data_IF_050269571155
#
_entry.id   IF_050269571155
#
_cell.length_a   1.000
_cell.length_b   1.000
_cell.length_c   1.000
_cell.angle_alpha   90.00
_cell.angle_beta   90.00
_cell.angle_gamma   90.00
#
_symmetry.space_group_name_H-M   'P 1'
#
loop_
_entity.id
_entity.type
_entity.pdbx_description
1 polymer ?
#
# COMPACT_ATOMS: atom_id res chain seq x y z
N UNK A 1 25.25 -30.42 -37.58
CA UNK A 1 23.84 -30.38 -36.63
C UNK A 1 24.09 -31.08 -35.04
N UNK A 2 24.50 -30.15 -34.69
CA UNK A 2 23.98 -30.76 -32.70
C UNK A 2 23.01 -30.40 -32.46
N UNK A 3 22.00 -31.58 -31.84
CA UNK A 3 21.08 -31.07 -31.20
C UNK A 3 21.18 -30.88 -30.13
N UNK A 4 20.63 -29.91 -29.43
CA UNK A 4 20.57 -29.49 -28.39
C UNK A 4 19.28 -30.03 -27.53
N UNK A 5 19.99 -31.21 -26.60
CA UNK A 5 19.27 -31.54 -25.94
C UNK A 5 18.69 -30.59 -24.36
N UNK A 6 17.24 -30.58 -24.97
CA UNK A 6 16.55 -29.32 -23.57
C UNK A 6 16.01 -30.30 -22.61
N UNK A 7 16.47 -30.08 -21.35
CA UNK A 7 16.26 -30.99 -20.48
C UNK A 7 14.66 -30.48 -19.83
N UNK A 8 13.85 -31.45 -19.56
CA UNK A 8 12.54 -32.09 -19.19
C UNK A 8 12.51 -31.02 -17.74
N UNK A 9 12.30 -30.67 -16.88
CA UNK A 9 11.76 -30.44 -15.56
C UNK A 9 11.96 -28.78 -15.14
N UNK A 10 11.28 -28.36 -15.19
CA UNK A 10 10.87 -27.53 -14.70
C UNK A 10 9.38 -26.91 -14.07
N UNK A 11 8.63 -27.52 -13.56
CA UNK A 11 7.28 -27.29 -12.92
C UNK A 11 6.84 -27.96 -11.85
N UNK A 12 7.35 -28.54 -10.23
CA UNK A 12 6.79 -29.00 -9.51
C UNK A 12 6.20 -28.03 -9.12
N UNK A 13 4.76 -28.08 -9.67
CA UNK A 13 2.88 -27.46 -8.82
C UNK A 13 2.58 -29.19 -8.15
N UNK A 14 2.33 -28.84 -6.94
CA UNK A 14 1.69 -30.18 -6.35
C UNK A 14 0.67 -30.63 -7.41
N UNK A 15 0.24 -32.37 -7.84
CA UNK A 15 -0.48 -33.05 -8.93
C UNK A 15 -1.93 -32.68 -8.21
N UNK A 16 -2.62 -31.82 -8.12
CA UNK A 16 -3.98 -32.29 -9.24
C UNK A 16 -3.92 -31.90 -10.41
N UNK A 17 -4.48 -32.77 -11.20
CA UNK A 17 -4.69 -33.01 -12.37
C UNK A 17 -6.00 -31.96 -12.59
N UNK A 18 -5.29 -31.04 -12.72
CA UNK A 18 -6.65 -29.71 -13.21
C UNK A 18 -6.74 -29.95 -15.00
N UNK A 19 -7.96 -29.65 -15.15
CA UNK A 19 -8.10 -29.67 -16.68
C UNK A 19 -6.95 -28.16 -17.46
N UNK A 20 -5.99 -28.20 -17.92
CA UNK A 20 -5.79 -26.98 -18.54
C UNK A 20 -4.51 -27.08 -19.37
N UNK A 21 -4.54 -26.08 -19.99
CA UNK A 21 -3.13 -26.03 -21.46
C UNK A 21 -2.14 -26.06 -20.40
N UNK A 22 -1.13 -27.07 -20.90
CA UNK A 22 0.17 -26.60 -20.39
C UNK A 22 1.05 -25.86 -21.50
N UNK A 23 1.39 -24.76 -20.76
CA UNK A 23 1.94 -23.67 -21.65
C UNK A 23 3.52 -24.27 -20.72
N UNK A 24 4.14 -24.30 -22.26
CA UNK A 24 5.88 -24.42 -22.56
C UNK A 24 6.36 -22.87 -22.71
N UNK A 25 7.07 -22.30 -22.01
CA UNK A 25 7.55 -20.69 -21.62
C UNK A 25 8.92 -20.74 -21.06
N UNK A 26 9.97 -19.78 -21.94
CA UNK A 26 11.26 -19.78 -21.54
C UNK A 26 11.11 -18.07 -21.11
N UNK A 27 11.51 -18.07 -19.91
CA UNK A 27 12.02 -16.32 -19.33
C UNK A 27 13.48 -16.36 -19.29
N UNK A 28 13.98 -15.58 -20.39
CA UNK A 28 15.22 -15.14 -20.62
C UNK A 28 15.51 -13.73 -19.50
N UNK A 29 16.69 -13.84 -18.94
CA UNK A 29 17.47 -13.28 -18.03
C UNK A 29 17.05 -11.70 -18.95
N UNK A 30 16.17 -11.24 -18.01
CA UNK A 30 16.39 -9.35 -18.37
C UNK A 30 17.53 -8.99 -17.59
N UNK A 31 17.78 -8.91 -16.42
CA UNK A 31 18.91 -8.30 -15.28
C UNK A 31 18.95 -8.80 -14.25
N UNK A 32 20.13 -8.61 -13.89
CA UNK A 32 20.74 -9.16 -12.49
C UNK A 32 21.06 -8.10 -11.37
N UNK A 33 20.75 -8.06 -10.21
CA UNK A 33 20.71 -7.38 -9.06
C UNK A 33 21.16 -7.53 -7.94
N UNK A 34 21.41 -6.52 -7.26
CA UNK A 34 21.97 -6.74 -5.65
C UNK A 34 20.49 -6.88 -5.13
N UNK A 35 19.53 -5.93 -5.00
CA UNK A 35 17.94 -6.05 -5.19
C UNK A 35 17.17 -5.74 -5.87
N UNK A 36 15.58 -6.10 -5.57
CA UNK A 36 14.61 -6.60 -6.70
C UNK A 36 13.84 -6.25 -5.78
N UNK A 37 12.89 -5.39 -5.92
CA UNK A 37 12.05 -4.44 -4.94
C UNK A 37 10.78 -5.29 -6.58
N UNK A 38 9.27 -5.85 -5.54
CA UNK A 38 8.27 -6.07 -6.03
C UNK A 38 6.93 -5.01 -5.45
N UNK A 39 6.32 -4.85 -6.48
CA UNK A 39 5.47 -3.61 -6.11
C UNK A 39 6.04 -2.16 -5.63
N UNK A 40 5.72 -0.77 -6.65
CA UNK A 40 5.59 0.24 -6.38
C UNK A 40 5.15 1.52 -5.83
N UNK A 41 3.82 0.60 -4.73
CA UNK A 41 3.48 1.34 -3.72
C UNK A 41 4.47 1.92 -2.68
N UNK A 42 3.64 2.84 -1.76
CA UNK A 42 4.21 3.49 -0.58
C UNK A 42 5.56 2.92 0.09
N UNK A 43 5.41 1.49 0.63
CA UNK A 43 6.45 1.06 0.96
C UNK A 43 7.66 0.36 -0.02
N UNK A 44 7.30 0.36 -1.56
CA UNK A 44 7.99 -0.21 -2.34
C UNK A 44 9.09 0.64 -3.39
N UNK A 45 8.61 2.01 -3.55
CA UNK A 45 9.28 3.38 -4.24
C UNK A 45 10.14 3.60 -2.95
N UNK A 46 9.63 3.65 -2.07
CA UNK A 46 10.68 3.78 -0.55
C UNK A 46 11.74 2.82 -0.54
N UNK A 47 11.80 1.34 -0.22
CA UNK A 47 12.44 0.39 -0.11
C UNK A 47 13.57 0.51 -1.44
N UNK A 48 12.87 0.98 -2.77
CA UNK A 48 13.98 1.21 -4.48
C UNK A 48 15.33 2.03 -3.84
N UNK A 49 14.43 3.66 -3.52
CA UNK A 49 15.37 4.60 -3.16
C UNK A 49 15.97 4.31 -2.13
N UNK A 50 15.71 4.02 -1.14
CA UNK A 50 17.01 3.54 -0.42
C UNK A 50 17.53 2.31 -0.02
N UNK A 51 17.35 1.39 -0.79
CA UNK A 51 18.06 0.29 -1.51
C UNK A 51 19.47 0.98 -1.95
N UNK A 52 19.10 1.82 -3.42
CA UNK A 52 20.00 2.06 -4.30
C UNK A 52 20.62 3.59 -3.15
N UNK A 53 20.11 4.59 -2.69
CA UNK A 53 21.08 5.26 -1.63
C UNK A 53 22.39 4.59 -0.99
N UNK A 54 22.23 3.51 -0.48
CA UNK A 54 22.88 2.53 0.00
C UNK A 54 23.88 1.72 -0.56
N UNK A 55 23.91 2.27 -1.78
CA UNK A 55 24.74 1.28 -2.89
C UNK A 55 24.12 0.32 -3.74
N UNK A 56 23.24 -0.24 -3.59
CA UNK A 56 22.83 -1.52 -4.03
C UNK A 56 22.22 -1.18 -5.35
N UNK A 57 22.74 -2.07 -6.12
CA UNK A 57 21.87 -2.09 -7.67
C UNK A 57 20.70 -2.89 -7.38
N UNK A 58 20.09 -1.79 -7.89
CA UNK A 58 18.40 -1.99 -7.28
C UNK A 58 17.51 -1.50 -8.51
N UNK A 59 16.66 -2.86 -8.67
CA UNK A 59 15.58 -2.93 -9.79
C UNK A 59 14.04 -2.47 -9.00
N UNK A 60 13.44 -1.81 -9.73
CA UNK A 60 11.77 -1.45 -9.28
C UNK A 60 10.73 -2.23 -9.87
N UNK A 61 10.08 -3.43 -10.00
CA UNK A 61 8.97 -4.05 -10.33
C UNK A 61 7.42 -3.72 -10.34
N UNK A 62 6.64 -3.01 -11.27
CA UNK A 62 5.32 -2.58 -10.95
C UNK A 62 4.62 -2.88 -12.25
N UNK A 63 3.27 -3.32 -11.98
CA UNK A 63 2.55 -3.74 -12.69
C UNK A 63 1.47 -2.38 -13.62
N UNK A 64 1.63 -1.63 -12.96
CA UNK A 64 0.75 -0.56 -13.43
C UNK A 64 2.19 0.62 -13.82
N UNK A 65 1.54 2.02 -15.15
CA UNK A 65 2.33 2.23 -15.99
C UNK A 65 3.00 3.71 -14.91
N UNK A 66 2.69 3.42 -13.33
CA UNK A 66 2.76 4.69 -12.77
C UNK A 66 2.80 3.76 -11.16
N UNK A 67 3.75 4.55 -10.35
CA UNK A 67 4.01 4.44 -9.16
C UNK A 67 3.01 5.30 -7.96
N UNK A 68 3.37 4.58 -6.82
CA UNK A 68 1.98 5.12 -5.43
C UNK A 68 1.52 4.22 -4.74
N UNK A 69 1.00 3.73 -6.07
CA UNK A 69 0.09 2.02 -5.28
C UNK A 69 -1.32 2.95 -4.62
N UNK A 70 -1.64 2.69 -3.65
CA UNK A 70 -2.80 2.85 -3.42
C UNK A 70 -3.29 4.74 -3.21
N UNK A 71 -2.59 4.92 -3.36
CA UNK A 71 -2.25 6.77 -2.97
C UNK A 71 -2.86 7.17 -5.05
N UNK A 72 -2.10 6.10 -5.71
CA UNK A 72 -2.54 6.67 -7.12
C UNK A 72 -3.37 5.69 -7.98
N UNK A 73 -3.04 4.43 -7.66
CA UNK A 73 -4.00 3.27 -8.05
C UNK A 73 -5.31 3.12 -7.55
N UNK A 74 -5.60 3.48 -6.11
CA UNK A 74 -6.90 3.68 -5.37
C UNK A 74 -7.37 5.23 -4.85
N UNK A 75 -6.55 5.72 -5.55
CA UNK A 75 -7.14 7.70 -4.83
C UNK A 75 -7.46 7.74 -3.68
N UNK A 76 -6.59 6.50 -2.84
CA UNK A 76 -6.83 6.66 -1.40
C UNK A 76 -6.22 7.94 -0.51
N UNK A 77 -6.84 8.77 -0.16
CA UNK A 77 -6.27 9.88 0.49
C UNK A 77 -7.19 10.35 2.00
N UNK A 78 -6.10 11.04 2.71
CA UNK A 78 -5.17 11.49 2.91
C UNK A 78 -4.02 10.87 3.00
N UNK A 79 -2.59 11.20 3.23
CA UNK A 79 -1.72 10.24 3.25
C UNK A 79 -1.20 10.52 4.60
N UNK A 80 -2.20 9.33 5.88
CA UNK A 80 -2.13 9.74 7.35
C UNK A 80 -1.19 8.81 8.02
N UNK A 81 -0.87 8.88 9.26
CA UNK A 81 -0.28 10.62 9.77
C UNK A 81 0.83 10.04 10.02
N UNK A 82 1.70 11.55 10.00
CA UNK A 82 2.97 11.79 10.40
C UNK A 82 3.71 12.71 11.54
N UNK A 83 2.49 12.94 11.73
CA UNK A 83 2.59 13.36 13.41
C UNK A 83 1.78 13.59 14.50
N UNK A 84 2.02 13.56 15.92
CA UNK A 84 1.27 13.44 16.78
C UNK A 84 1.72 15.31 17.37
N UNK A 85 0.86 16.02 17.47
CA UNK A 85 0.85 17.88 18.47
C UNK A 85 2.18 18.47 17.78
N UNK A 86 1.74 18.27 16.85
CA UNK A 86 3.33 19.02 16.17
C UNK A 86 4.27 18.59 15.67
N UNK A 87 4.68 17.15 16.56
CA UNK A 87 5.85 16.27 16.33
C UNK A 87 6.06 15.02 15.56
N UNK A 88 6.97 15.57 14.50
CA UNK A 88 6.98 13.98 13.46
C UNK A 88 6.94 13.06 14.44
N UNK A 89 6.49 11.42 13.95
CA UNK A 89 6.42 10.38 14.19
C UNK A 89 6.90 9.55 13.10
N UNK A 90 6.95 9.87 12.10
CA UNK A 90 7.57 9.71 10.80
C UNK A 90 8.22 10.03 9.90
N UNK A 91 9.67 9.95 10.04
CA UNK A 91 10.88 10.82 9.35
C UNK A 91 11.18 9.93 7.85
N UNK A 92 12.74 10.63 7.75
CA UNK A 92 13.60 10.40 6.79
C UNK A 92 13.12 10.40 5.28
N UNK A 93 13.30 9.28 4.83
CA UNK A 93 12.71 9.27 2.95
C UNK A 93 11.07 9.26 2.86
N UNK A 94 10.23 8.82 3.50
CA UNK A 94 9.23 8.97 3.77
C UNK A 94 8.93 10.82 4.08
N UNK A 95 9.37 11.22 4.76
CA UNK A 95 9.28 13.11 5.17
C UNK A 95 9.59 13.37 3.92
N UNK A 96 10.68 13.36 3.48
CA UNK A 96 11.75 13.85 2.37
C UNK A 96 10.48 14.01 0.86
N UNK A 97 10.20 12.73 0.69
CA UNK A 97 8.93 12.30 -0.16
C UNK A 97 7.95 13.21 0.27
N UNK A 98 7.05 13.57 1.13
CA UNK A 98 6.17 14.93 1.50
C UNK A 98 6.90 16.07 1.09
N UNK A 99 7.92 16.35 1.29
CA UNK A 99 8.47 17.60 1.31
C UNK A 99 8.89 17.96 0.03
N UNK A 100 9.34 17.29 -1.09
CA UNK A 100 9.17 17.39 -1.99
C UNK A 100 7.84 17.41 -3.07
N UNK A 101 6.92 16.82 -2.37
CA UNK A 101 5.72 16.81 -3.48
C UNK A 101 4.63 18.14 -3.01
N UNK A 102 5.08 18.81 -1.59
CA UNK A 102 4.62 19.89 -1.02
C UNK A 102 5.72 21.24 -1.89
N UNK A 103 6.89 21.04 -2.68
CA UNK A 103 7.79 21.83 -3.22
C UNK A 103 7.30 21.94 -4.69
N UNK A 104 6.53 20.65 -5.64
CA UNK A 104 6.12 20.68 -6.67
C UNK A 104 4.72 21.44 -6.44
N UNK A 105 4.05 21.80 -5.46
CA UNK A 105 2.93 22.10 -5.28
C UNK A 105 1.88 21.13 -5.42
N UNK A 106 2.14 19.86 -4.82
CA UNK A 106 1.37 18.59 -5.57
C UNK A 106 1.13 17.87 -3.51
N UNK A 107 1.38 18.72 -2.59
CA UNK A 107 1.34 18.50 -0.90
C UNK A 107 0.16 19.61 -0.90
N UNK A 108 -0.27 19.31 0.61
CA UNK A 108 -0.95 20.41 1.51
C UNK A 108 -0.71 19.58 2.82
N UNK A 109 0.09 20.04 3.78
CA UNK A 109 0.08 19.65 5.13
C UNK A 109 -0.28 20.00 6.04
N UNK A 110 -1.25 19.05 6.71
CA UNK A 110 -2.68 19.49 8.11
C UNK A 110 -1.28 19.19 9.48
N UNK A 111 -1.14 20.57 9.72
CA UNK A 111 -0.76 20.24 10.84
C UNK A 111 -2.02 20.09 12.15
N UNK A 112 -1.95 19.92 13.35
CA UNK A 112 -1.03 19.16 14.12
C UNK A 112 -1.04 17.45 13.73
N UNK A 113 -1.45 16.94 12.56
CA UNK A 113 -0.97 15.47 12.49
C UNK A 113 -0.35 15.19 11.26
N UNK A 114 -0.21 16.50 10.34
CA UNK A 114 0.88 16.34 9.26
C UNK A 114 0.10 14.83 8.34
N UNK A 115 -1.30 15.27 8.35
CA UNK A 115 -2.00 14.40 7.52
C UNK A 115 -1.70 15.01 6.28
N UNK A 116 -1.60 14.46 4.85
CA UNK A 116 -1.10 14.85 3.25
C UNK A 116 -2.16 15.19 2.67
N UNK A 117 -3.05 16.09 1.94
CA UNK A 117 -4.11 16.05 1.19
C UNK A 117 -2.71 16.22 0.01
N UNK A 118 -3.02 15.64 -1.32
CA UNK A 118 -2.52 15.80 -2.38
C UNK A 118 -2.77 15.40 -3.87
N UNK A 119 -2.55 16.61 -4.63
CA UNK A 119 -2.79 16.08 -6.43
C UNK A 119 -2.09 14.64 -6.65
N UNK A 120 -3.19 13.65 -7.07
CA UNK A 120 -2.76 12.31 -7.53
C UNK A 120 -1.92 12.05 -8.29
N UNK A 121 -1.69 13.22 -9.84
CA UNK A 121 -0.33 13.24 -11.21
C UNK A 121 0.58 13.96 -10.35
N UNK A 122 0.58 14.65 -9.42
CA UNK A 122 1.76 15.04 -8.95
C UNK A 122 2.75 14.51 -8.06
N UNK A 123 1.86 13.55 -7.35
CA UNK A 123 2.34 12.20 -6.66
C UNK A 123 2.99 11.16 -7.72
N UNK A 124 2.32 10.82 -8.56
CA UNK A 124 2.99 9.67 -9.66
C UNK A 124 4.31 10.57 -10.16
N UNK A 125 4.16 11.58 -10.84
CA UNK A 125 5.79 12.70 -11.12
C UNK A 125 6.65 12.56 -10.04
N UNK A 126 6.42 12.65 -8.51
CA UNK A 126 7.13 12.79 -7.14
C UNK A 126 7.94 11.65 -7.14
N UNK A 127 7.43 10.60 -7.28
CA UNK A 127 7.49 8.92 -7.20
C UNK A 127 8.53 8.73 -7.90
N UNK A 128 8.18 9.02 -9.33
CA UNK A 128 9.04 8.56 -10.77
C UNK A 128 10.68 9.44 -11.18
N UNK A 129 10.05 10.37 -10.20
CA UNK A 129 11.49 11.07 -10.28
C UNK A 129 12.06 10.83 -9.26
N UNK A 130 11.84 10.89 -7.83
CA UNK A 130 13.14 10.23 -6.65
C UNK A 130 13.58 8.74 -7.06
N UNK A 131 12.60 7.86 -7.98
CA UNK A 131 13.26 6.65 -7.97
C UNK A 131 14.76 6.86 -8.83
N UNK A 132 14.14 7.23 -10.26
CA UNK A 132 14.89 7.40 -11.33
C UNK A 132 16.21 7.84 -10.83
N UNK A 133 16.23 9.47 -10.08
CA UNK A 133 17.16 10.26 -9.63
C UNK A 133 18.17 9.24 -8.52
N UNK A 134 17.66 8.05 -7.65
CA UNK A 134 18.43 7.23 -7.04
C UNK A 134 18.91 6.32 -7.74
N UNK A 135 19.06 6.51 -9.40
CA UNK A 135 19.46 5.30 -10.20
C UNK A 135 19.09 3.80 -10.26
N UNK A 136 17.29 3.37 -9.41
CA UNK A 136 17.03 2.44 -9.57
C UNK A 136 16.49 2.40 -11.14
N UNK A 137 17.08 1.00 -11.76
CA UNK A 137 16.15 0.11 -12.64
C UNK A 137 14.83 0.20 -12.80
N UNK A 138 13.57 0.10 -13.72
CA UNK A 138 12.67 0.78 -13.00
C UNK A 138 11.53 -0.27 -14.45
N UNK A 139 11.45 -1.19 -13.94
CA UNK A 139 10.10 -2.07 -15.03
C UNK A 139 8.72 -1.57 -14.99
N UNK A 140 7.90 -0.92 -15.49
CA UNK A 140 6.65 -0.79 -15.32
C UNK A 140 6.01 -1.45 -16.23
N UNK A 141 4.61 -1.87 -16.05
CA UNK A 141 3.64 -2.59 -17.01
C UNK A 141 4.13 -4.23 -16.83
N UNK A 142 4.70 -4.41 -15.98
CA UNK A 142 5.13 -5.54 -15.63
C UNK A 142 4.72 -6.48 -14.57
N UNK A 143 4.02 -7.32 -14.59
CA UNK A 143 3.24 -8.27 -13.80
C UNK A 143 4.07 -9.53 -13.12
N UNK A 144 4.82 -9.78 -11.62
CA UNK A 144 5.30 -10.88 -10.84
C UNK A 144 3.72 -11.92 -11.61
N UNK A 145 4.42 -13.12 -11.63
CA UNK A 145 3.98 -14.35 -12.07
C UNK A 145 4.89 -15.04 -12.01
N UNK A 146 6.08 -15.25 -11.40
CA UNK A 146 6.32 -16.80 -10.34
C UNK A 146 8.11 -16.08 -9.92
N UNK A 147 8.10 -17.23 -9.57
CA UNK A 147 9.48 -17.24 -8.61
C UNK A 147 10.24 -18.67 -8.91
N UNK A 148 11.78 -18.65 -9.26
CA UNK A 148 12.05 -19.78 -9.19
C UNK A 148 13.25 -20.08 -7.63
N UNK A 149 12.78 -21.10 -7.10
CA UNK A 149 13.51 -21.18 -5.27
C UNK A 149 14.59 -22.24 -5.14
N UNK A 150 15.71 -21.82 -4.93
CA UNK A 150 17.02 -23.06 -4.65
C UNK A 150 16.62 -23.50 -2.88
N UNK A 151 15.87 -24.09 -3.07
CA UNK A 151 15.53 -24.91 -1.60
C UNK A 151 14.46 -23.61 -0.66
N UNK A 152 14.52 -22.92 0.00
CA UNK A 152 14.53 -21.66 1.21
C UNK A 152 15.01 -20.00 0.21
N UNK A 153 15.78 -20.00 -1.14
CA UNK A 153 16.09 -18.85 -1.63
C UNK A 153 15.63 -19.16 -3.10
N UNK A 154 15.15 -17.37 -2.97
CA UNK A 154 14.45 -17.31 -4.28
C UNK A 154 15.85 -16.73 -4.93
N UNK A 155 15.96 -17.20 -6.20
CA UNK A 155 16.89 -17.32 -7.14
C UNK A 155 16.86 -16.26 -8.27
N UNK A 156 15.40 -15.97 -8.63
CA UNK A 156 15.09 -15.06 -9.48
C UNK A 156 13.08 -15.13 -9.60
N UNK A 157 13.04 -13.76 -10.08
CA UNK A 157 11.58 -13.83 -10.25
C UNK A 157 11.58 -13.95 -11.52
N UNK A 158 9.91 -14.13 -11.87
CA UNK A 158 9.25 -14.48 -13.09
C UNK A 158 8.52 -12.80 -13.62
N UNK A 159 8.78 -12.28 -14.69
CA UNK A 159 7.75 -10.80 -14.95
C UNK A 159 7.05 -11.63 -16.42
N UNK A 160 5.63 -10.93 -16.47
CA UNK A 160 5.42 -10.76 -17.93
C UNK A 160 4.61 -9.30 -18.12
N UNK A 161 5.61 -8.67 -19.18
CA UNK A 161 5.64 -7.55 -19.89
C UNK A 161 5.39 -7.73 -21.49
N UNK A 162 5.51 -6.32 -22.27
CA UNK A 162 5.02 -6.41 -23.74
C UNK A 162 6.38 -7.38 -24.14
N UNK A 163 7.48 -7.34 -23.40
CA UNK A 163 8.39 -8.72 -24.34
C UNK A 163 8.37 -9.91 -23.93
N UNK A 164 7.03 -10.15 -23.37
CA UNK A 164 6.90 -11.46 -23.09
C UNK A 164 7.34 -11.90 -21.88
N UNK A 165 7.59 -13.00 -20.95
CA UNK A 165 8.02 -13.86 -19.99
C UNK A 165 9.49 -13.19 -19.97
N UNK A 166 10.03 -12.63 -18.70
CA UNK A 166 11.61 -12.41 -18.47
C UNK A 166 11.53 -12.45 -17.07
N UNK A 167 12.81 -12.97 -16.85
CA UNK A 167 13.58 -13.17 -15.30
C UNK A 167 14.22 -12.49 -14.83
N UNK A 168 14.26 -11.97 -13.56
CA UNK A 168 15.35 -10.91 -12.90
C UNK A 168 15.55 -12.12 -11.87
N UNK A 169 17.09 -11.77 -11.88
CA UNK A 169 18.15 -12.14 -10.86
C UNK A 169 18.35 -11.20 -9.72
N UNK A 170 18.38 -11.49 -8.35
CA UNK A 170 18.47 -10.57 -6.97
C UNK A 170 19.31 -11.43 -5.91
N UNK A 171 20.33 -11.02 -5.13
CA UNK A 171 20.64 -11.70 -3.95
C UNK A 171 19.86 -11.46 -3.14
N UNK A 172 18.50 -10.16 -2.73
CA UNK A 172 18.15 -9.82 -2.23
C UNK A 172 16.64 -9.75 -2.75
N UNK A 173 15.68 -9.72 -2.42
CA UNK A 173 14.01 -9.35 -3.15
C UNK A 173 13.06 -8.86 -2.09
N UNK A 174 12.35 -7.51 -2.00
CA UNK A 174 11.32 -7.11 -1.06
C UNK A 174 10.08 -7.46 -1.98
N UNK A 175 9.47 -7.77 -1.34
CA UNK A 175 7.50 -8.36 -1.55
C UNK A 175 7.16 -6.69 -1.21
N UNK A 176 6.77 -5.48 -1.88
CA UNK A 176 6.24 -4.92 -2.08
C UNK A 176 4.81 -5.06 -2.15
N UNK A 177 4.07 -5.88 -2.71
CA UNK A 177 3.21 -6.02 -3.43
C UNK A 177 1.95 -5.34 -2.87
N UNK A 178 1.72 -5.55 -1.50
CA UNK A 178 0.89 -5.00 -0.87
C UNK A 178 -0.44 -6.59 -0.51
N UNK A 179 -0.69 -7.45 -1.32
CA UNK A 179 -1.34 -8.48 -1.02
C UNK A 179 0.15 -10.12 -0.86
N UNK A 180 0.98 -9.43 -0.94
CA UNK A 180 2.27 -10.45 -0.37
C UNK A 180 2.19 -11.97 -1.21
N UNK A 181 2.16 -11.04 -3.25
CA UNK A 181 2.34 -12.04 -3.93
C UNK A 181 3.49 -12.74 -4.05
N UNK A 182 4.88 -12.35 -3.94
CA UNK A 182 5.91 -13.06 -4.08
C UNK A 182 6.07 -13.97 -3.00
N UNK A 183 5.88 -13.68 -1.62
CA UNK A 183 5.82 -14.03 -0.56
C UNK A 183 5.04 -15.38 -0.70
N UNK A 184 4.14 -15.20 -1.28
CA UNK A 184 2.82 -16.53 -1.47
C UNK A 184 3.48 -17.41 -2.47
N UNK A 185 3.97 -16.91 -3.65
CA UNK A 185 4.67 -17.65 -4.91
C UNK A 185 6.06 -18.46 -4.48
N UNK A 186 6.36 -17.79 -3.50
CA UNK A 186 7.60 -18.75 -2.60
C UNK A 186 7.11 -19.54 -1.00
N UNK A 187 5.97 -20.03 -1.58
CA UNK A 187 5.14 -20.44 -0.41
C UNK A 187 5.31 -20.05 1.12
N UNK A 188 5.47 -19.07 1.25
CA UNK A 188 5.88 -18.05 2.32
C UNK A 188 5.06 -18.52 3.12
N UNK A 189 4.62 -18.79 4.64
CA UNK A 189 3.14 -19.01 5.61
C UNK A 189 2.87 -17.67 5.86
N UNK A 190 1.73 -17.95 5.80
CA UNK A 190 0.84 -16.64 5.46
C UNK A 190 -0.40 -16.96 6.68
N UNK A 191 -0.63 -15.61 7.63
CA UNK A 191 -1.87 -15.68 8.54
C UNK A 191 -2.95 -15.98 7.97
N UNK A 192 -3.47 -16.66 8.59
CA UNK A 192 -4.97 -17.04 8.22
C UNK A 192 -5.59 -15.77 8.02
N UNK A 193 -6.63 -15.54 7.06
CA UNK A 193 -7.89 -14.64 7.23
C UNK A 193 -9.14 -15.35 8.26
N UNK A 194 -9.48 -14.67 8.85
CA UNK A 194 -11.15 -15.05 9.11
C UNK A 194 -12.04 -15.54 7.66
N UNK A 195 -12.64 -16.40 7.38
CA UNK A 195 -13.68 -16.50 6.33
C UNK A 195 -14.52 -15.55 6.03
N UNK A 196 -15.00 -14.97 4.90
CA UNK A 196 -15.28 -14.07 4.49
C UNK A 196 -15.54 -12.76 5.88
N UNK A 197 -14.53 -12.25 6.73
CA UNK A 197 -14.65 -11.13 7.33
C UNK A 197 -13.44 -10.22 7.31
N UNK A 198 -12.65 -10.11 5.51
CA UNK A 198 -11.67 -9.04 5.47
C UNK A 198 -12.24 -7.46 5.48
N UNK A 199 -11.95 -6.88 5.26
CA UNK A 199 -12.33 -5.26 5.74
C UNK A 199 -12.66 -5.00 4.25
N UNK A 200 -14.43 -4.48 3.86
CA UNK A 200 -14.13 -4.02 2.85
C UNK A 200 -13.44 -2.78 1.96
N UNK A 201 -13.33 -3.45 0.45
CA UNK A 201 -12.51 -2.50 -0.80
C UNK A 201 -13.81 -1.34 -0.64
N UNK A 202 -12.92 -0.34 -0.80
CA UNK A 202 -13.71 1.16 -1.62
C UNK A 202 -13.51 1.71 -2.69
N UNK A 203 -14.06 1.73 -3.46
CA UNK A 203 -13.27 2.37 -4.78
C UNK A 203 -13.93 4.38 -4.95
N UNK A 204 -12.60 4.65 -4.95
CA UNK A 204 -12.41 6.30 -4.27
C UNK A 204 -12.30 6.73 -6.10
N UNK A 205 -13.39 7.93 -6.15
CA UNK A 205 -13.31 8.74 -7.12
C UNK A 205 -13.02 10.54 -7.02
N UNK A 206 -13.14 10.76 -8.36
CA UNK A 206 -12.80 12.62 -7.98
C UNK A 206 -14.48 13.19 -8.73
N UNK A 207 -15.02 14.00 -7.60
CA UNK A 207 -15.75 14.57 -8.39
C UNK A 207 -15.80 16.43 -8.35
N UNK A 208 -15.89 16.72 -9.99
CA UNK A 208 -15.81 17.93 -10.18
C UNK A 208 -16.84 18.55 -10.32
N UNK A 209 -17.32 20.23 -10.80
CA UNK A 209 -18.34 21.14 -10.33
C UNK A 209 -18.70 20.88 -9.11
N UNK A 210 -17.77 20.94 -8.04
CA UNK A 210 -18.65 21.14 -6.76
C UNK A 210 -18.11 22.72 -6.24
N UNK A 211 -19.01 22.79 -5.55
CA UNK A 211 -18.56 24.23 -4.62
C UNK A 211 -17.97 24.13 -3.21
N UNK A 212 -16.75 23.85 -3.45
CA UNK A 212 -15.86 23.68 -2.50
C UNK A 212 -15.22 24.48 -1.61
N UNK A 213 -16.07 25.74 -1.58
CA UNK A 213 -16.09 26.90 -0.60
C UNK A 213 -17.18 27.22 0.08
N UNK A 214 -17.87 26.33 -0.22
CA UNK A 214 -19.24 26.41 0.67
C UNK A 214 -19.22 25.68 2.24
N UNK A 215 -20.07 26.07 3.43
CA UNK A 215 -19.54 26.54 4.34
C UNK A 215 -19.81 24.51 5.32
N UNK A 216 -20.27 23.87 4.33
CA UNK A 216 -20.33 22.13 4.42
C UNK A 216 -19.47 21.64 4.60
N UNK A 217 -18.79 21.96 2.85
CA UNK A 217 -17.04 21.21 2.60
C UNK A 217 -15.92 21.74 3.26
N UNK A 218 -16.34 23.21 3.91
CA UNK A 218 -15.18 24.11 4.83
C UNK A 218 -15.20 23.39 5.90
N UNK A 219 -16.45 22.59 6.45
CA UNK A 219 -16.44 21.83 7.64
C UNK A 219 -15.86 20.18 7.39
N UNK A 220 -16.26 19.85 6.58
CA UNK A 220 -15.81 17.96 6.16
C UNK A 220 -14.65 17.95 4.90
N UNK A 221 -13.89 19.08 4.70
CA UNK A 221 -12.85 18.72 4.37
C UNK A 221 -11.43 18.92 5.45
N UNK A 222 -10.86 18.05 4.97
CA UNK A 222 -9.46 18.41 5.63
C UNK A 222 -8.56 19.84 5.38
N UNK A 223 -8.87 20.83 5.50
CA UNK A 223 -7.96 21.96 5.66
C UNK A 223 -8.19 23.16 6.90
N UNK A 224 -6.95 23.82 6.53
CA UNK A 224 -7.50 24.73 7.75
C UNK A 224 -7.11 24.76 9.45
N UNK A 225 -6.49 23.35 9.68
CA UNK A 225 -5.59 23.48 10.76
C UNK A 225 -6.77 23.12 12.29
N UNK A 226 -8.12 22.62 11.56
CA UNK A 226 -9.15 22.84 12.66
C UNK A 226 -9.40 20.82 12.28
N UNK A 227 -9.19 20.44 13.52
CA UNK A 227 -9.47 19.22 13.52
C UNK A 227 -10.78 18.53 12.58
N UNK A 228 -11.33 18.34 11.89
CA UNK A 228 -12.14 18.38 11.14
C UNK A 228 -12.80 16.96 11.33
N UNK A 229 -13.78 16.84 11.01
CA UNK A 229 -14.52 15.41 11.41
C UNK A 229 -13.76 14.19 10.53
N UNK A 230 -13.54 13.07 10.85
CA UNK A 230 -13.18 11.95 10.03
C UNK A 230 -14.40 11.88 8.96
N UNK A 231 -15.32 12.10 9.18
CA UNK A 231 -16.30 11.68 8.10
C UNK A 231 -16.96 13.68 7.97
N UNK A 232 -17.70 13.55 6.82
CA UNK A 232 -18.71 14.72 6.46
C UNK A 232 -19.82 14.04 7.18
N UNK A 233 -20.31 14.70 8.91
CA UNK A 233 -21.84 14.23 9.42
C UNK A 233 -22.76 14.39 8.87
N UNK A 234 -23.42 15.64 8.12
CA UNK A 234 -24.36 16.07 7.98
C UNK A 234 -24.66 15.22 6.66
N UNK A 235 -23.79 15.00 5.87
CA UNK A 235 -23.97 13.83 4.52
C UNK A 235 -24.26 12.95 5.00
N UNK A 236 -23.39 12.14 6.09
CA UNK A 236 -23.86 10.85 6.41
C UNK A 236 -25.10 10.61 6.95
N UNK A 237 -25.91 11.79 8.18
CA UNK A 237 -26.70 11.57 8.42
C UNK A 237 -28.08 11.97 7.51
N UNK A 238 -27.51 12.47 6.82
CA UNK A 238 -28.90 13.02 5.23
C UNK A 238 -29.15 11.11 4.75
N UNK A 239 -28.04 10.76 4.29
CA UNK A 239 -27.80 9.29 3.64
C UNK A 239 -28.53 7.82 4.61
N UNK A 240 -28.11 8.10 5.98
CA UNK A 240 -28.44 7.11 6.52
C UNK A 240 -30.52 7.31 6.86
N UNK A 241 -30.91 8.46 7.18
CA UNK A 241 -32.31 9.10 6.90
C UNK A 241 -32.93 8.59 5.60
N UNK A 242 -32.42 8.89 4.91
CA UNK A 242 -33.06 8.27 3.72
C UNK A 242 -33.31 6.99 2.81
N UNK A 243 -32.25 6.11 3.75
CA UNK A 243 -31.96 4.52 3.66
C UNK A 243 -33.27 3.97 4.68
N UNK A 244 -32.77 4.45 5.84
CA UNK A 244 -34.11 4.69 6.73
C UNK A 244 -35.87 4.57 6.60
N UNK A 245 -35.72 5.41 5.62
CA UNK A 245 -37.47 6.03 4.44
C UNK A 245 -37.44 4.71 3.61
N UNK A 246 -36.24 4.14 3.07
CA UNK A 246 -37.05 3.17 2.08
C UNK A 246 -35.67 3.69 0.66
N UNK A 247 -35.35 4.32 0.60
CA UNK A 247 -34.42 4.63 -0.64
C UNK A 247 -33.24 3.55 -1.01
N UNK A 248 -33.12 3.51 -1.74
CA UNK A 248 -32.17 2.70 -2.52
C UNK A 248 -30.71 2.92 -2.07
N UNK A 249 -29.93 3.13 -1.18
CA UNK A 249 -28.61 3.59 -0.82
C UNK A 249 -27.84 2.43 -0.57
N UNK A 250 -26.59 2.14 -1.66
CA UNK A 250 -25.45 1.34 -1.30
C UNK A 250 -25.41 1.08 0.38
N UNK A 251 -24.67 0.17 0.60
CA UNK A 251 -23.57 0.05 1.32
C UNK A 251 -22.45 0.79 1.69
N UNK A 252 -21.95 1.84 2.54
CA UNK A 252 -21.26 3.19 2.53
C UNK A 252 -20.29 3.26 4.21
N UNK A 253 -19.10 3.76 3.80
CA UNK A 253 -18.32 4.49 4.19
C UNK A 253 -18.57 6.17 4.81
N UNK A 254 -17.69 6.52 5.78
CA UNK A 254 -17.27 7.86 5.95
C UNK A 254 -19.24 8.64 5.87
N UNK A 255 -19.27 9.56 4.51
CA UNK A 255 -18.15 9.98 3.39
C UNK A 255 -17.32 10.94 3.87
N UNK A 256 -15.86 10.16 3.26
CA UNK A 256 -14.65 11.20 3.70
C UNK A 256 -14.86 11.82 2.38
N UNK A 257 -14.47 13.49 2.17
CA UNK A 257 -13.87 14.25 1.40
C UNK A 257 -12.72 14.93 1.49
N UNK A 258 -11.73 14.35 0.82
CA UNK A 258 -10.41 15.01 0.83
C UNK A 258 -10.25 16.02 -0.79
N UNK A 259 -8.99 17.16 -0.09
CA UNK A 259 -8.62 18.07 -0.78
C UNK A 259 -7.88 17.53 -1.98
N UNK A 260 -8.39 17.76 -3.43
CA UNK A 260 -6.91 17.52 -4.55
C UNK A 260 -6.34 18.36 -5.07
N UNK A 261 -6.29 20.04 -4.23
CA UNK A 261 -5.54 20.94 -4.85
C UNK A 261 -5.95 21.79 -5.45
N UNK A 262 -7.33 21.20 -6.23
CA UNK A 262 -8.00 21.91 -7.36
C UNK A 262 -9.40 22.19 -6.90
N UNK A 263 -9.44 23.47 -6.60
CA UNK A 263 -10.69 24.22 -7.01
C UNK A 263 -11.90 23.76 -7.66
N UNK A 264 -13.00 23.65 -7.23
CA UNK A 264 -14.00 22.64 -7.35
C UNK A 264 -14.24 21.95 -7.35
N UNK A 265 -12.84 20.89 -7.26
CA UNK A 265 -13.11 19.19 -7.36
C UNK A 265 -12.48 18.88 -5.64
N UNK A 266 -13.24 17.68 -5.40
CA UNK A 266 -12.97 16.33 -3.83
C UNK A 266 -12.63 15.46 -4.45
N UNK A 267 -11.86 14.24 -3.64
CA UNK A 267 -11.53 13.37 -3.80
C UNK A 267 -12.54 12.90 -2.88
N UNK A 268 -13.53 11.37 -2.85
CA UNK A 268 -14.75 11.22 -2.75
C UNK A 268 -14.09 9.33 -2.26
N UNK A 269 -14.37 9.20 -0.80
CA UNK A 269 -14.46 8.01 0.33
C UNK A 269 -15.50 7.37 0.69
N UNK A 270 -16.78 7.23 -0.53
CA UNK A 270 -17.55 6.70 0.53
C UNK A 270 -18.39 5.30 0.21
N UNK A 271 -18.07 4.46 -1.09
CA UNK A 271 -18.14 3.34 -1.68
C UNK A 271 -17.50 1.90 -0.86
N UNK A 272 -18.40 1.20 -0.40
CA UNK A 272 -18.44 0.28 0.57
C UNK A 272 -18.59 -1.25 0.12
N UNK A 273 -17.82 -2.65 -0.17
CA UNK A 273 -18.17 -4.05 -0.18
C UNK A 273 -17.32 -5.00 -0.14
N UNK A 274 -17.42 -5.77 0.58
CA UNK A 274 -16.77 -6.76 1.06
C UNK A 274 -15.96 -7.27 -0.28
N UNK A 275 -14.78 -7.80 -0.37
CA UNK A 275 -13.92 -7.87 -1.21
C UNK A 275 -12.69 -8.70 -1.12
N UNK A 276 -12.12 -9.61 -1.93
CA UNK A 276 -11.12 -10.30 -1.77
C UNK A 276 -10.27 -10.42 -2.64
N UNK A 277 -9.05 -9.44 -2.64
CA UNK A 277 -8.46 -8.62 -3.95
C UNK A 277 -7.21 -10.15 -4.11
N UNK A 278 -7.15 -11.39 -3.51
CA UNK A 278 -6.37 -12.43 -4.39
C UNK A 278 -7.29 -13.31 -4.97
N UNK A 279 -8.65 -13.10 -4.40
CA UNK A 279 -9.46 -13.84 -5.91
C UNK A 279 -10.17 -12.79 -7.05
N UNK A 280 -9.95 -13.08 -7.86
CA UNK A 280 -9.41 -12.31 -9.69
C UNK A 280 -11.13 -11.97 -9.61
N UNK A 281 -12.20 -13.76 -9.86
CA UNK A 281 -13.57 -12.90 -9.78
C UNK A 281 -13.98 -12.59 -9.05
N UNK A 282 -13.79 -12.64 -7.92
CA UNK A 282 -14.61 -12.00 -6.85
C UNK A 282 -14.27 -10.55 -6.71
N UNK A 283 -13.06 -10.33 -7.17
CA UNK A 283 -12.51 -8.79 -7.06
C UNK A 283 -13.19 -8.15 -8.52
N UNK A 284 -13.00 -8.88 -9.32
CA UNK A 284 -13.30 -7.85 -10.76
C UNK A 284 -15.11 -8.03 -10.33
N UNK A 285 -15.65 -8.99 -9.97
CA UNK A 285 -17.44 -8.63 -9.45
C UNK A 285 -17.55 -7.12 -9.02
N UNK A 286 -16.73 -7.61 -7.50
CA UNK A 286 -16.70 -6.28 -6.38
C UNK A 286 -16.50 -4.96 -7.43
N UNK A 287 -15.89 -5.01 -8.35
CA UNK A 287 -15.22 -3.43 -8.94
C UNK A 287 -16.34 -3.18 -9.86
N UNK A 288 -17.09 -3.83 -10.21
CA UNK A 288 -18.14 -3.66 -11.75
C UNK A 288 -19.09 -3.16 -10.15
N UNK A 289 -19.47 -3.55 -9.53
CA UNK A 289 -20.84 -3.28 -8.84
C UNK A 289 -20.48 -1.61 -7.32
N UNK A 290 -19.05 -1.57 -6.85
CA UNK A 290 -18.84 -0.35 -6.37
C UNK A 290 -18.72 0.59 -7.61
N UNK A 291 -18.15 0.36 -9.14
CA UNK A 291 -18.47 1.51 -10.20
C UNK A 291 -20.04 2.04 -10.31
N UNK A 292 -21.05 1.16 -10.18
CA UNK A 292 -22.30 1.77 -9.81
C UNK A 292 -22.80 2.56 -9.13
N UNK A 293 -21.73 1.93 -7.52
CA UNK A 293 -21.99 2.77 -6.40
C UNK A 293 -21.76 4.09 -6.43
N UNK A 294 -20.82 4.48 -7.37
CA UNK A 294 -20.13 6.08 -7.36
C UNK A 294 -21.38 6.63 -7.61
N UNK A 295 -21.54 6.00 -9.46
CA UNK A 295 -22.63 6.87 -10.18
C UNK A 295 -24.24 7.41 -9.07
N UNK A 296 -24.63 6.10 -8.39
CA UNK A 296 -25.25 6.52 -7.57
C UNK A 296 -25.35 7.17 -6.23
N UNK A 297 -24.34 7.30 -6.08
CA UNK A 297 -23.76 8.21 -4.67
C UNK A 297 -23.65 9.83 -5.16
N UNK A 298 -23.31 9.88 -6.20
CA UNK A 298 -23.07 11.07 -7.42
C UNK A 298 -24.51 11.59 -7.42
N UNK A 299 -25.78 10.79 -8.04
CA UNK A 299 -27.23 11.08 -8.09
C UNK A 299 -27.33 11.80 -6.53
N UNK A 300 -27.67 10.90 -5.73
CA UNK A 300 -27.54 10.72 -4.28
C UNK A 300 -27.29 12.56 -3.66
N UNK A 301 -26.14 12.44 -4.17
CA UNK A 301 -25.07 14.00 -3.90
C UNK A 301 -25.55 14.89 -3.84
N UNK A 302 -26.02 15.30 -5.42
CA UNK A 302 -27.10 16.09 -6.59
C UNK A 302 -28.10 16.65 -5.89
N UNK A 303 -28.67 15.49 -5.78
CA UNK A 303 -30.15 15.42 -5.46
C UNK A 303 -30.33 16.00 -4.13
N UNK A 304 -29.40 16.06 -2.76
CA UNK A 304 -29.59 16.17 -1.52
C UNK A 304 -28.80 17.33 -1.00
N UNK A 305 -28.01 17.93 -2.03
CA UNK A 305 -27.43 18.87 -1.38
C UNK A 305 -26.91 19.67 -2.47
N UNK A 306 -27.44 21.39 -2.33
CA UNK A 306 -27.04 22.33 -3.18
C UNK A 306 -25.38 22.32 -3.74
N UNK A 307 -24.28 22.06 -2.68
CA UNK A 307 -22.54 22.22 -2.92
C UNK A 307 -22.54 21.00 -4.15
N UNK A 308 -22.91 19.87 -4.16
CA UNK A 308 -23.11 18.87 -5.28
C UNK A 308 -24.34 18.86 -6.45
N UNK A 309 -24.84 20.10 -6.42
CA UNK A 309 -26.04 20.43 -7.86
C UNK A 309 -25.48 19.39 -9.12
N UNK A 310 -24.38 20.56 -9.44
CA UNK A 310 -23.45 20.76 -10.84
C UNK A 310 -22.20 19.45 -11.17
N UNK A 311 -22.18 18.82 -10.07
CA UNK A 311 -20.67 18.25 -9.95
C UNK A 311 -21.27 17.01 -11.13
N UNK A 312 -20.16 16.09 -10.95
CA UNK A 312 -19.97 15.10 -12.06
C UNK A 312 -18.71 14.18 -11.40
N UNK A 313 -19.01 13.02 -12.40
CA UNK A 313 -17.39 11.81 -11.82
C UNK A 313 -16.17 12.26 -13.15
N UNK A 314 -15.29 13.17 -12.59
CA UNK A 314 -14.24 13.77 -13.34
C UNK A 314 -13.22 12.34 -13.37
N UNK A 315 -13.43 11.62 -12.71
CA UNK A 315 -12.62 10.34 -12.61
C UNK A 315 -12.67 9.27 -11.62
N UNK A 316 -12.82 7.69 -11.86
CA UNK A 316 -12.49 7.08 -11.04
C UNK A 316 -11.36 6.75 -10.57
N UNK A 317 -10.49 6.06 -9.30
CA UNK A 317 -9.53 5.41 -9.48
C UNK A 317 -9.39 4.54 -10.75
N UNK A 318 -7.70 3.65 -10.86
CA UNK A 318 -8.39 2.73 -11.53
C UNK A 318 -8.21 1.42 -11.04
N UNK A 319 -8.33 1.23 -9.65
CA UNK A 319 -8.78 0.48 -8.96
C UNK A 319 -9.27 0.55 -7.56
N UNK A 320 -10.03 -0.41 -7.11
CA UNK A 320 -10.96 -0.17 -5.95
C UNK A 320 -10.16 -0.42 -4.69
N UNK A 321 -9.47 0.45 -3.99
CA UNK A 321 -8.57 0.76 -3.05
C UNK A 321 -8.86 -0.87 -1.79
N UNK A 322 -7.91 -1.25 -1.74
CA UNK A 322 -7.92 -2.76 -0.69
C UNK A 322 -6.95 -2.12 0.65
N UNK A 323 -7.73 -3.15 1.61
CA UNK A 323 -7.47 -2.40 2.96
C UNK A 323 -6.56 -3.69 3.47
N UNK A 324 -6.96 -5.03 3.37
CA UNK A 324 -6.54 -6.11 4.24
C UNK A 324 -6.57 -7.36 2.96
N UNK A 325 -5.37 -8.13 2.76
CA UNK A 325 -5.09 -9.06 2.15
C UNK A 325 -4.39 -10.33 3.17
N UNK A 326 -3.67 -10.87 2.40
CA UNK A 326 -2.60 -11.97 2.41
C UNK A 326 -1.76 -10.82 3.61
N UNK A 327 -1.19 -11.83 4.89
CA UNK A 327 0.19 -11.13 5.39
C UNK A 327 0.91 -12.21 5.86
N UNK A 328 2.26 -12.23 6.03
CA UNK A 328 3.09 -13.14 6.43
C UNK A 328 3.10 -13.42 7.58
N UNK A 329 3.03 -15.31 7.99
CA UNK A 329 3.62 -15.19 9.22
C UNK A 329 5.06 -15.64 9.71
N UNK A 330 5.16 -14.07 10.27
CA UNK A 330 6.60 -13.27 9.93
C UNK A 330 7.72 -14.38 11.35
N UNK A 331 8.80 -14.07 11.77
CA UNK A 331 9.71 -13.99 12.77
C UNK A 331 9.13 -13.35 13.90
N UNK A 332 8.00 -12.40 13.62
CA UNK A 332 7.35 -11.94 15.00
C UNK A 332 6.58 -11.18 14.47
N UNK A 333 5.06 -11.26 15.01
CA UNK A 333 3.86 -10.80 14.72
C UNK A 333 3.34 -9.84 15.72
N UNK A 334 3.42 -8.49 15.23
CA UNK A 334 2.80 -6.85 15.68
C UNK A 334 1.81 -7.50 16.37
N UNK A 335 0.95 -7.60 17.79
CA UNK A 335 -0.38 -7.69 18.01
C UNK A 335 -0.69 -6.41 18.28
N UNK A 336 -2.04 -6.27 18.37
CA UNK A 336 -2.64 -5.13 18.23
C UNK A 336 -2.56 -4.52 19.73
N UNK A 337 -2.09 -5.57 21.16
CA UNK A 337 -2.09 -4.89 22.49
C UNK A 337 -0.72 -4.23 22.59
N UNK A 338 0.54 -5.20 22.31
CA UNK A 338 1.95 -4.68 21.57
C UNK A 338 1.92 -3.23 21.33
N UNK A 339 1.22 -2.96 20.05
CA UNK A 339 0.80 -1.71 18.99
C UNK A 339 0.63 -0.64 20.09
N UNK A 340 -1.09 -0.47 20.88
CA UNK A 340 -1.78 0.32 21.64
C UNK A 340 -0.73 0.29 22.29
N UNK A 341 -0.10 -0.19 23.82
CA UNK A 341 0.64 -0.34 24.65
C UNK A 341 2.13 0.54 23.98
N UNK A 342 2.66 0.99 22.92
CA UNK A 342 4.04 1.67 23.06
C UNK A 342 4.93 1.05 22.87
N UNK A 343 5.47 -0.40 22.94
CA UNK A 343 6.30 -1.19 23.42
C UNK A 343 7.38 -0.32 22.38
N UNK A 344 8.51 -0.63 22.72
CA UNK A 344 9.69 -0.34 22.33
C UNK A 344 10.52 -1.20 22.51
N UNK A 345 11.15 -2.04 20.81
CA UNK A 345 11.67 -3.12 20.76
C UNK A 345 13.29 -2.45 20.45
N UNK A 346 14.40 -3.53 20.68
CA UNK A 346 15.59 -3.19 20.44
C UNK A 346 16.02 -3.18 19.03
N UNK A 347 15.04 -3.90 18.08
CA UNK A 347 15.31 -3.72 16.90
C UNK A 347 14.33 -3.20 15.72
N UNK A 348 13.74 -1.90 16.72
CA UNK A 348 12.35 -0.87 16.09
C UNK A 348 13.29 -0.22 15.20
N UNK A 349 12.23 0.00 13.81
CA UNK A 349 13.03 0.15 12.53
C UNK A 349 11.85 1.50 11.98
N UNK A 350 11.02 1.51 12.29
CA UNK A 350 9.80 2.34 12.09
C UNK A 350 9.00 2.91 13.04
N UNK A 351 8.07 3.87 12.82
CA UNK A 351 6.90 4.14 13.97
C UNK A 351 6.15 3.88 13.37
N UNK A 352 4.52 3.81 13.96
CA UNK A 352 3.62 4.26 13.62
C UNK A 352 2.56 5.28 14.88
N UNK A 353 1.45 6.19 14.04
CA UNK A 353 0.33 6.66 15.01
C UNK A 353 -0.67 7.26 14.50
N UNK A 354 -1.00 6.26 13.47
CA UNK A 354 -2.38 6.30 13.03
C UNK A 354 -3.64 5.63 14.12
N UNK A 355 -4.90 5.67 14.45
CA UNK A 355 -5.74 4.93 15.15
C UNK A 355 -5.65 3.42 14.26
N UNK A 356 -6.30 2.86 14.96
CA UNK A 356 -6.19 1.28 14.61
C UNK A 356 -7.93 1.61 14.07
N UNK A 357 -8.01 1.28 13.10
CA UNK A 357 -9.24 1.79 12.43
C UNK A 357 -9.68 0.29 11.18
N UNK A 358 -10.70 0.01 11.53
CA UNK A 358 -11.18 -1.59 11.39
C UNK A 358 -12.92 -1.01 11.14
N UNK A 359 -13.09 -1.35 9.41
CA UNK A 359 -13.96 -1.27 8.93
C UNK A 359 -15.30 -2.65 8.86
N UNK A 360 -16.22 -2.91 9.43
CA UNK A 360 -16.58 -4.08 9.57
C UNK A 360 -17.41 -4.66 7.77
N UNK A 361 -17.23 -5.70 7.93
CA UNK A 361 -17.11 -6.23 6.19
C UNK A 361 -18.68 -5.09 5.74
N UNK A 362 -19.81 -5.66 6.36
CA UNK A 362 -20.65 -5.26 6.07
C UNK A 362 -21.19 -3.80 7.02
N UNK A 363 -22.68 -3.15 6.07
CA UNK A 363 -22.84 -1.86 6.64
C UNK A 363 -21.89 -0.87 6.82
N UNK A 364 -22.49 0.22 8.30
CA UNK A 364 -21.56 0.86 8.34
C UNK A 364 -20.67 1.55 9.04
N UNK A 365 -20.66 0.18 9.81
CA UNK A 365 -20.00 0.38 11.54
C UNK A 365 -18.54 0.26 11.18
N UNK A 366 -17.95 0.90 12.13
CA UNK A 366 -16.50 1.04 12.26
C UNK A 366 -15.47 1.19 13.88
N UNK A 367 -14.91 0.20 14.18
CA UNK A 367 -13.87 0.15 15.13
C UNK A 367 -12.87 1.21 15.23
N UNK A 368 -12.78 1.80 15.83
CA UNK A 368 -11.92 3.18 15.82
C UNK A 368 -10.81 3.29 17.16
N UNK A 369 -9.57 2.95 17.66
CA UNK A 369 -8.76 2.97 18.87
C UNK A 369 -8.01 4.47 18.42
N UNK A 370 -7.95 5.23 19.32
CA UNK A 370 -6.93 6.10 19.05
C UNK A 370 -5.50 5.75 19.61
N UNK A 371 -4.41 6.48 19.25
CA UNK A 371 -3.10 6.00 20.19
C UNK A 371 -2.62 6.82 20.47
N UNK A 372 -2.28 7.00 22.31
CA UNK A 372 -2.16 7.78 23.05
C UNK A 372 -0.34 8.12 22.80
N UNK A 373 0.17 7.30 22.36
CA UNK A 373 1.99 7.61 22.07
C UNK A 373 1.90 6.40 21.02
N UNK A 374 3.07 7.35 19.90
CA UNK A 374 3.51 6.26 19.10
C UNK A 374 3.91 4.56 18.79
N UNK A 375 3.49 3.72 18.25
CA UNK A 375 3.88 2.71 18.19
C UNK A 375 5.15 2.03 17.47
N UNK A 376 5.94 1.41 18.18
CA UNK A 376 7.12 0.87 17.64
C UNK A 376 7.01 -0.51 17.08
N UNK A 377 7.53 -0.54 15.24
CA UNK A 377 7.73 -1.34 14.55
C UNK A 377 8.65 -2.19 14.38
N UNK A 378 9.15 -3.57 14.91
CA UNK A 378 10.34 -4.08 14.70
C UNK A 378 10.90 -5.01 13.30
N UNK A 379 12.19 -4.73 13.21
CA UNK A 379 12.54 -5.77 12.09
C UNK A 379 12.14 -6.84 12.01
N UNK A 380 12.10 -7.48 12.93
CA UNK A 380 11.47 -9.01 12.44
C UNK A 380 10.20 -9.58 12.18
N UNK A 381 9.33 -8.42 11.96
CA UNK A 381 7.70 -8.81 10.99
C UNK A 381 8.10 -8.49 9.62
N UNK A 382 9.14 -7.86 9.20
CA UNK A 382 9.41 -8.11 7.66
C UNK A 382 10.38 -9.32 7.07
N UNK A 383 10.63 -10.45 8.23
CA UNK A 383 11.30 -11.34 7.91
C UNK A 383 10.64 -12.61 7.61
N UNK A 384 10.38 -13.42 6.81
CA UNK A 384 9.99 -14.51 6.49
C UNK A 384 10.87 -15.85 7.20
N UNK A 385 10.61 -16.41 7.93
CA UNK A 385 11.23 -17.49 8.46
C UNK A 385 11.78 -18.50 7.95
N UNK A 386 12.94 -18.64 7.91
CA UNK A 386 13.27 -19.80 7.03
C UNK A 386 14.18 -19.53 5.26
N UNK A 387 13.50 -18.19 4.95
CA UNK A 387 13.63 -17.37 3.88
C UNK A 387 15.25 -16.35 3.57
N UNK A 388 16.31 -17.17 3.14
CA UNK A 388 17.38 -15.88 3.75
C UNK A 388 17.54 -14.83 2.99
N UNK A 389 16.70 -14.44 1.88
CA UNK A 389 16.80 -13.22 1.13
C UNK A 389 15.64 -12.99 0.96
N UNK A 390 14.61 -12.89 1.63
CA UNK A 390 13.22 -12.60 1.46
C UNK A 390 13.02 -11.66 2.63
N UNK A 391 12.60 -10.47 2.32
CA UNK A 391 11.92 -9.13 3.12
C UNK A 391 10.51 -8.82 2.77
N UNK A 392 9.48 -8.55 3.05
CA UNK A 392 8.31 -8.19 3.21
C UNK A 392 7.84 -6.70 3.65
N UNK A 393 7.43 -5.42 2.82
CA UNK A 393 6.93 -4.30 3.13
C UNK A 393 5.88 -3.61 2.83
N UNK A 394 5.44 -2.90 3.99
CA UNK A 394 3.72 -2.74 3.59
C UNK A 394 2.80 -2.81 4.14
N UNK A 395 1.61 -3.83 3.28
CA UNK A 395 0.43 -3.57 3.77
C UNK A 395 0.29 -5.51 3.90
N UNK A 396 1.73 -6.25 3.59
CA UNK A 396 1.44 -7.39 4.14
C UNK A 396 2.94 -8.10 5.02
N UNK A 397 2.86 -7.12 5.42
CA UNK A 397 3.64 -7.25 7.04
C UNK A 397 3.16 -8.23 8.12
N UNK A 398 3.88 -8.91 8.99
CA UNK A 398 3.73 -9.77 9.71
C UNK A 398 3.03 -8.91 11.18
N UNK A 399 1.63 -8.63 10.90
CA UNK A 399 1.10 -8.16 11.98
C UNK A 399 -0.60 -8.93 12.14
N UNK A 400 -0.94 -9.04 13.55
CA UNK A 400 -2.48 -8.97 13.61
C UNK A 400 -3.28 -8.26 12.84
N UNK A 401 -4.72 -8.25 12.98
CA UNK A 401 -5.48 -8.06 11.78
C UNK A 401 -5.93 -6.14 12.34
N UNK A 402 -5.86 -6.26 13.58
CA UNK A 402 -6.03 -4.89 14.66
C UNK A 402 -4.90 -3.92 14.40
N UNK A 403 -3.39 -4.40 14.46
CA UNK A 403 -2.41 -3.34 14.35
C UNK A 403 -2.40 -2.95 12.92
N UNK A 404 -2.60 -4.10 11.83
CA UNK A 404 -2.43 -3.87 10.80
C UNK A 404 -3.60 -2.78 10.34
N UNK A 405 -4.51 -2.52 10.89
CA UNK A 405 -5.30 -1.27 10.61
C UNK A 405 -5.14 -0.69 11.25
N UNK A 406 -4.05 -0.11 11.54
CA UNK A 406 -3.28 0.95 11.45
C UNK A 406 -1.46 1.24 10.65
N UNK A 407 -1.62 -0.07 11.02
CA UNK A 407 0.02 -0.63 9.91
C UNK A 407 0.22 -0.28 8.49
N UNK A 408 -0.89 -0.23 8.02
CA UNK A 408 -1.30 -0.50 6.37
C UNK A 408 -1.47 0.82 5.83
N UNK A 409 -1.53 2.08 6.83
CA UNK A 409 -1.04 3.46 5.95
C UNK A 409 -0.67 3.54 5.70
N UNK A 410 -0.32 4.33 4.78
CA UNK A 410 0.76 4.72 3.97
C UNK A 410 1.77 5.42 4.34
N UNK A 411 1.51 6.59 5.42
CA UNK A 411 2.73 6.64 5.84
C UNK A 411 4.10 5.57 6.42
N UNK A 412 2.72 4.65 7.48
CA UNK A 412 3.96 3.68 8.10
C UNK A 412 4.08 2.52 6.88
N UNK A 413 3.52 2.47 6.36
CA UNK A 413 3.64 1.57 4.74
C UNK A 413 5.75 2.16 4.67
N UNK A 414 5.40 3.34 4.37
CA UNK A 414 6.70 4.17 3.62
C UNK A 414 7.92 3.85 4.63
N UNK A 415 7.49 3.95 6.07
CA UNK A 415 8.73 3.83 7.30
C UNK A 415 9.49 2.34 7.10
N UNK A 416 8.52 1.60 7.18
CA UNK A 416 8.76 -0.21 6.97
C UNK A 416 9.66 -0.60 5.49
N UNK A 417 9.06 0.39 4.49
CA UNK A 417 9.88 0.00 3.07
C UNK A 417 11.25 0.63 3.44
N UNK A 418 11.53 1.89 3.79
CA UNK A 418 12.90 2.28 4.21
C UNK A 418 13.65 1.31 4.66
N UNK A 419 12.98 0.57 5.97
CA UNK A 419 13.64 -0.23 6.60
C UNK A 419 13.91 -1.28 5.87
N UNK A 420 13.55 -1.36 4.88
CA UNK A 420 13.29 -3.05 4.00
C UNK A 420 14.52 -2.66 3.27
N UNK A 421 14.34 -1.87 2.20
CA UNK A 421 15.65 -1.31 1.28
C UNK A 421 17.13 -0.46 2.05
N UNK A 422 16.92 -0.80 3.19
CA UNK A 422 18.46 -0.49 3.95
C UNK A 422 18.88 -1.83 4.86
N UNK A 423 18.10 -3.04 5.31
CA UNK A 423 18.25 -4.27 5.68
C UNK A 423 18.63 -5.14 4.25
N UNK A 424 18.19 -4.77 3.29
CA UNK A 424 18.43 -5.71 1.86
C UNK A 424 20.18 -4.93 1.01
N UNK A 425 20.19 -3.35 1.41
CA UNK A 425 21.59 -3.43 1.11
C UNK A 425 22.69 -3.72 2.12
N UNK A 426 22.42 -4.10 3.43
CA UNK A 426 23.19 -4.09 4.93
C UNK A 426 23.63 -5.47 4.67
N UNK A 427 22.36 -6.77 3.73
CA UNK A 427 22.58 -7.88 4.03
C UNK A 427 24.24 -8.58 2.91
N UNK A 428 24.17 -7.91 2.24
CA UNK A 428 24.79 -7.53 1.13
C UNK A 428 26.53 -7.68 1.56
N UNK A 429 26.63 -6.80 2.40
CA UNK A 429 27.89 -6.46 3.09
C UNK A 429 28.02 -7.81 4.34
N UNK A 430 27.08 -8.49 4.60
CA UNK A 430 26.92 -9.14 6.04
C UNK A 430 26.78 -10.76 5.45
N UNK A 431 27.09 -11.48 4.48
CA UNK A 431 26.86 -12.19 3.69
C UNK A 431 25.84 -13.13 3.12
N UNK A 432 24.71 -11.95 2.51
CA UNK A 432 23.49 -12.22 2.05
C UNK A 432 22.13 -13.03 2.61
N UNK A 433 22.73 -13.11 4.22
CA UNK A 433 21.42 -13.64 4.57
C UNK A 433 20.11 -12.34 5.76
N UNK A 434 19.42 -11.84 5.09
CA UNK A 434 18.32 -11.06 5.64
C UNK A 434 17.98 -10.93 7.04
N UNK A 435 18.41 -12.67 7.41
CA UNK A 435 17.79 -12.77 9.00
C UNK A 435 18.42 -12.65 9.96
N UNK A 436 19.72 -12.72 9.55
CA UNK A 436 21.15 -12.13 10.65
C UNK A 436 22.01 -11.60 10.27
N UNK A 437 21.69 -10.60 9.84
CA UNK A 437 21.81 -9.25 9.48
C UNK A 437 22.15 -8.55 11.28
N UNK A 438 23.33 -7.45 11.43
CA UNK A 438 23.70 -6.54 12.93
C UNK A 438 22.03 -5.64 12.50
N UNK A 439 21.34 -6.08 13.68
CA UNK A 439 19.98 -5.00 13.52
C UNK A 439 20.49 -4.16 14.53
N UNK A 440 21.07 -3.74 15.53
CA UNK A 440 21.91 -2.47 15.66
C UNK A 440 22.33 -1.83 14.70
N UNK A 441 23.09 -2.51 13.73
CA UNK A 441 23.78 -1.26 12.73
C UNK A 441 22.68 -1.26 12.19
N UNK A 442 21.30 -1.96 11.78
CA UNK A 442 20.93 -1.21 10.84
C UNK A 442 19.94 -0.32 11.42
N UNK A 443 19.35 -0.02 12.99
CA UNK A 443 18.85 1.12 13.71
C UNK A 443 19.46 2.04 13.47
N UNK A 444 20.93 2.34 13.66
CA UNK A 444 21.53 3.13 13.34
C UNK A 444 21.72 3.74 12.15
N UNK A 445 21.61 2.58 10.91
CA UNK A 445 21.27 3.42 9.23
C UNK A 445 19.97 3.63 9.46
N UNK A 446 18.82 3.60 9.68
CA UNK A 446 17.88 4.36 9.51
C UNK A 446 17.57 5.20 10.11
N UNK A 447 17.72 5.48 11.45
CA UNK A 447 17.98 6.77 12.02
C UNK A 447 18.93 8.01 11.52
N UNK A 448 20.29 7.47 10.99
CA UNK A 448 21.09 8.58 10.18
C UNK A 448 20.62 8.58 8.70
N UNK A 449 19.55 7.92 8.31
CA UNK A 449 18.69 8.49 7.07
C UNK A 449 17.63 8.83 7.36
N UNK A 450 17.23 9.78 8.63
CA UNK A 450 16.59 10.63 9.06
C UNK A 450 15.11 10.10 9.72
N UNK A 451 15.27 8.95 10.13
CA UNK A 451 13.75 7.54 10.84
C UNK A 451 14.00 8.17 12.08
N UNK A 452 12.79 8.69 12.39
CA UNK A 452 12.20 8.98 14.14
C UNK A 452 11.92 7.51 14.32
N UNK A 453 13.00 7.08 15.63
CA UNK A 453 12.77 5.46 15.73
C UNK A 453 13.39 5.45 17.58
#
# INVERSE_FOLDING_TARGET
MAAIAVAPELLSCSTQEQDGVKVRSFAPLAGSYDTVVVGGGPAGFIAAITAARQGARTALVERYGFLGGMATIGYVAPISVFAKDNNLVIGGIPWEFVKRLESMGGAFIEWPKANIDFDVELYKLCCQRMVLEAGVDLYMHSALVGCEMEGKRISSIIIDNKNGLESLEAATFIDCTGDGDLANMAEVPMQPNPDNELQPSSFCFILSGVDTDSELLNKCMYHNGINGPSQCRPVREKLLALKEAGADIPDFGGPWFNNVLRKGSVAVNITRRAADSTDNRNFSSTECKLREDIFRFTELLRENFPEFRDCYVASTAPQAGIRESRRILGVHTVTAEEYVSGIRYEDSISRGIHPIDMHASKGTKQLRVDLEQPAYVPYRVLIAPGYPNLLVAGRCISADRQALASLRVMASCMGTGQAAGAAAAQSLKEGGDVRSIDTARLVDTVRGLGAII
#
